data_IF_688942480367
#
_entry.id   IF_688942480367
#
_cell.length_a   1.000
_cell.length_b   1.000
_cell.length_c   1.000
_cell.angle_alpha   90.00
_cell.angle_beta   90.00
_cell.angle_gamma   90.00
#
_symmetry.space_group_name_H-M   'P 1'
#
loop_
_entity.id
_entity.type
_entity.pdbx_description
1 polymer ?
#
# COMPACT_ATOMS: atom_id res chain seq x y z
N UNK A 1 -32.85 17.28 -12.68
CA UNK A 1 -33.99 17.34 -11.79
C UNK A 1 -33.61 16.97 -10.51
N UNK A 2 -33.16 17.37 -9.39
CA UNK A 2 -32.16 17.17 -8.14
C UNK A 2 -33.22 17.44 -7.15
N UNK A 3 -33.36 15.99 -6.85
CA UNK A 3 -34.15 15.39 -5.58
C UNK A 3 -33.09 14.92 -4.06
N UNK A 4 -32.94 15.39 -3.64
CA UNK A 4 -31.97 14.57 -2.29
C UNK A 4 -32.85 14.95 -1.06
N UNK A 5 -33.09 13.47 -0.78
CA UNK A 5 -33.67 13.65 0.70
C UNK A 5 -32.85 12.70 1.71
N UNK A 6 -31.57 12.39 1.25
CA UNK A 6 -30.58 11.69 1.97
C UNK A 6 -31.38 9.92 2.82
N UNK A 7 -32.41 9.62 1.88
CA UNK A 7 -33.29 8.20 2.11
C UNK A 7 -32.99 7.38 1.22
N UNK A 8 -32.92 8.13 -0.27
CA UNK A 8 -33.34 6.86 -1.28
C UNK A 8 -32.07 7.03 -2.24
N UNK A 9 -31.53 6.11 -3.16
CA UNK A 9 -30.32 6.32 -4.33
C UNK A 9 -30.77 7.66 -5.30
N UNK A 10 -29.76 7.72 -5.28
CA UNK A 10 -29.95 8.79 -6.78
C UNK A 10 -29.20 8.57 -7.84
N UNK A 11 -29.69 8.35 -9.03
CA UNK A 11 -28.94 8.57 -10.39
C UNK A 11 -28.83 10.11 -10.69
N UNK A 12 -28.17 10.22 -11.61
CA UNK A 12 -27.58 11.66 -11.82
C UNK A 12 -27.22 10.83 -13.33
N UNK A 13 -27.66 11.84 -14.64
CA UNK A 13 -27.14 11.40 -16.28
C UNK A 13 -26.98 12.74 -16.65
N UNK A 14 -25.55 12.74 -17.13
CA UNK A 14 -25.12 13.74 -18.02
C UNK A 14 -24.90 13.21 -19.19
N UNK A 15 -23.90 13.97 -20.40
CA UNK A 15 -23.23 13.94 -21.89
C UNK A 15 -22.53 12.87 -21.65
N UNK A 16 -21.84 12.73 -20.66
CA UNK A 16 -21.15 11.59 -21.14
C UNK A 16 -20.78 10.36 -19.39
N UNK A 17 -21.48 10.53 -18.73
CA UNK A 17 -21.67 9.74 -17.59
C UNK A 17 -23.20 9.45 -17.22
N UNK A 18 -23.05 8.34 -16.45
CA UNK A 18 -24.39 8.00 -15.38
C UNK A 18 -23.89 6.92 -14.07
N UNK A 19 -23.99 8.44 -13.03
CA UNK A 19 -23.83 7.77 -12.07
C UNK A 19 -24.89 7.21 -11.37
N UNK A 20 -24.69 6.88 -9.94
CA UNK A 20 -25.24 6.20 -8.51
C UNK A 20 -24.69 6.42 -7.59
N UNK A 21 -25.56 6.88 -6.21
CA UNK A 21 -25.48 7.17 -5.41
C UNK A 21 -26.09 6.78 -4.01
N UNK A 22 -25.04 6.02 -3.22
CA UNK A 22 -26.33 5.62 -2.30
C UNK A 22 -26.69 6.71 -1.26
N UNK A 23 -27.82 6.51 -0.51
CA UNK A 23 -28.68 7.64 -0.03
C UNK A 23 -28.43 8.70 0.60
N UNK A 24 -26.77 8.11 1.83
CA UNK A 24 -25.84 8.63 2.38
C UNK A 24 -25.01 9.67 1.79
N UNK A 25 -24.64 9.32 0.27
CA UNK A 25 -23.94 9.50 -0.54
C UNK A 25 -22.27 9.39 -0.15
N UNK A 26 -22.20 8.34 0.20
CA UNK A 26 -21.16 7.74 0.55
C UNK A 26 -20.79 6.54 -0.21
N UNK A 27 -21.45 5.63 -1.06
CA UNK A 27 -20.84 4.96 -2.14
C UNK A 27 -21.38 5.23 -3.47
N UNK A 28 -20.81 5.17 -4.21
CA UNK A 28 -21.23 5.41 -5.62
C UNK A 28 -20.55 4.81 -7.02
N UNK A 29 -21.26 5.06 -7.49
CA UNK A 29 -20.81 3.89 -9.40
C UNK A 29 -20.89 4.55 -10.43
N UNK A 30 -20.41 4.76 -11.56
CA UNK A 30 -19.78 5.88 -12.18
C UNK A 30 -19.84 4.84 -13.47
N UNK A 31 -21.01 4.84 -14.42
CA UNK A 31 -21.12 4.68 -15.49
C UNK A 31 -20.08 5.47 -16.95
N UNK A 32 -19.79 5.01 -17.57
CA UNK A 32 -19.37 5.75 -18.75
C UNK A 32 -19.95 5.26 -19.97
N UNK A 33 -19.72 6.16 -21.32
CA UNK A 33 -20.68 5.40 -22.56
C UNK A 33 -19.75 4.56 -22.89
N UNK A 34 -18.17 4.26 -22.75
CA UNK A 34 -17.46 2.64 -23.18
C UNK A 34 -17.48 1.57 -22.27
N UNK A 35 -18.26 1.74 -21.45
CA UNK A 35 -18.53 0.78 -20.50
C UNK A 35 -17.53 0.40 -19.49
N UNK A 36 -16.73 1.51 -19.17
CA UNK A 36 -15.84 1.05 -17.67
C UNK A 36 -16.64 1.44 -16.61
N UNK A 37 -16.85 0.89 -15.70
CA UNK A 37 -17.65 0.51 -14.59
C UNK A 37 -16.40 1.08 -13.32
N UNK A 38 -16.46 2.20 -12.88
CA UNK A 38 -16.02 2.51 -11.59
C UNK A 38 -16.81 2.81 -10.39
N UNK A 39 -16.44 1.79 -9.10
CA UNK A 39 -17.27 1.82 -7.97
C UNK A 39 -16.32 1.98 -6.91
N UNK A 40 -16.95 3.31 -6.10
CA UNK A 40 -16.00 4.52 -4.85
C UNK A 40 -16.58 4.30 -3.77
N UNK A 41 -16.09 4.53 -2.80
CA UNK A 41 -16.69 5.22 -1.20
C UNK A 41 -16.34 6.60 -1.61
N UNK A 42 -17.14 7.56 -1.01
CA UNK A 42 -16.80 8.81 -1.32
C UNK A 42 -15.99 8.90 0.35
N UNK A 43 -16.25 8.55 1.31
CA UNK A 43 -16.03 8.51 3.03
C UNK A 43 -14.90 7.13 2.77
N UNK A 44 -13.76 7.23 2.20
CA UNK A 44 -12.63 6.14 3.05
C UNK A 44 -11.76 6.87 4.10
N UNK A 45 -12.49 5.88 4.98
CA UNK A 45 -11.58 5.63 6.31
C UNK A 45 -10.35 5.17 5.76
N UNK A 46 -9.17 6.20 5.82
CA UNK A 46 -7.38 5.79 5.30
C UNK A 46 -7.66 5.76 3.28
N UNK A 47 -7.05 6.96 3.11
CA UNK A 47 -6.74 7.09 1.94
C UNK A 47 -5.43 6.09 0.86
N UNK A 48 -6.19 5.07 0.36
CA UNK A 48 -5.29 4.46 -0.74
C UNK A 48 -5.62 5.27 -1.93
N UNK A 49 -4.90 5.86 -2.20
CA UNK A 49 -4.52 6.57 -3.43
C UNK A 49 -3.62 5.70 -4.08
N UNK A 50 -4.15 5.05 -5.73
CA UNK A 50 -3.65 4.82 -6.30
C UNK A 50 -3.74 6.08 -7.56
N UNK A 51 -2.09 6.27 -7.49
CA UNK A 51 -1.76 7.55 -8.71
C UNK A 51 -0.91 6.61 -9.93
N UNK A 52 -1.73 6.66 -10.51
CA UNK A 52 -1.04 5.97 -12.11
C UNK A 52 -0.81 7.58 -13.10
N UNK A 53 0.52 7.80 -13.03
CA UNK A 53 1.12 8.59 -13.79
C UNK A 53 1.53 7.97 -15.44
N UNK A 54 2.08 8.71 -15.92
CA UNK A 54 2.54 8.09 -17.39
C UNK A 54 3.84 6.97 -17.37
N UNK A 55 4.10 7.12 -15.71
CA UNK A 55 6.01 6.71 -15.68
C UNK A 55 5.47 5.97 -14.69
N UNK A 56 4.99 5.81 -13.60
CA UNK A 56 4.86 5.03 -12.19
C UNK A 56 3.66 4.67 -11.61
N UNK A 57 3.66 3.82 -10.67
CA UNK A 57 2.68 3.62 -9.91
C UNK A 57 3.18 3.97 -8.23
N UNK A 58 2.33 4.39 -8.01
CA UNK A 58 3.03 5.58 -6.53
C UNK A 58 2.00 5.32 -5.67
N UNK A 59 2.42 4.68 -4.34
CA UNK A 59 1.44 4.78 -3.04
C UNK A 59 2.29 6.38 -2.37
N UNK A 60 1.21 7.41 -1.98
CA UNK A 60 1.84 8.00 -0.97
C UNK A 60 0.76 8.52 0.40
N UNK A 61 1.43 8.71 1.30
CA UNK A 61 1.02 9.11 2.70
C UNK A 61 0.48 10.80 2.58
N UNK A 62 -1.20 10.70 3.26
CA UNK A 62 -1.48 11.22 3.23
C UNK A 62 -1.22 13.09 4.17
N UNK A 63 -0.42 12.23 4.88
CA UNK A 63 0.33 13.26 6.57
C UNK A 63 1.79 13.05 6.15
N UNK A 64 2.10 14.39 6.13
CA UNK A 64 3.39 13.90 6.22
C UNK A 64 3.80 13.73 7.75
N UNK A 65 5.19 12.78 7.65
CA UNK A 65 5.44 11.73 8.74
C UNK A 65 4.69 10.87 9.19
N UNK A 66 3.66 10.85 8.46
CA UNK A 66 3.35 9.26 8.65
C UNK A 66 3.70 8.14 7.59
N UNK A 67 3.01 6.78 7.21
CA UNK A 67 2.79 5.36 6.31
C UNK A 67 2.47 5.57 5.84
N UNK A 68 1.89 5.05 4.90
CA UNK A 68 0.88 4.81 3.62
C UNK A 68 1.42 3.08 3.17
N UNK A 69 0.40 2.00 4.08
CA UNK A 69 0.43 0.66 3.24
C UNK A 69 -0.70 0.24 3.41
N UNK A 70 0.00 -1.05 2.41
CA UNK A 70 -1.07 -2.43 2.38
C UNK A 70 -0.81 -3.45 3.09
N UNK A 71 -1.69 -3.58 4.06
CA UNK A 71 -1.61 -4.39 5.27
C UNK A 71 -2.64 -5.91 5.09
N UNK A 72 -1.87 -6.88 5.45
CA UNK A 72 -2.49 -7.94 5.71
C UNK A 72 -3.26 -8.59 7.20
N UNK A 73 -4.39 -8.74 7.46
CA UNK A 73 -5.08 -8.87 8.63
C UNK A 73 -5.96 -9.96 8.67
N UNK A 74 -6.04 -10.61 9.92
CA UNK A 74 -6.94 -11.91 10.38
C UNK A 74 -8.22 -11.63 10.11
N UNK A 75 -9.03 -12.65 10.53
CA UNK A 75 -10.57 -12.38 10.76
C UNK A 75 -10.82 -11.64 11.71
N UNK A 76 -10.17 -11.26 12.86
CA UNK A 76 -10.39 -10.38 14.20
C UNK A 76 -9.41 -9.26 14.05
N UNK A 77 -9.29 -8.62 12.63
CA UNK A 77 -8.89 -7.35 12.32
C UNK A 77 -7.57 -7.06 13.22
N UNK A 78 -6.77 -8.12 13.68
CA UNK A 78 -5.63 -7.88 13.70
C UNK A 78 -4.62 -8.65 12.76
N UNK A 79 -3.64 -6.87 12.35
CA UNK A 79 -2.52 -6.74 11.24
C UNK A 79 -1.20 -7.76 11.84
N UNK A 80 -1.00 -8.69 10.31
CA UNK A 80 0.06 -9.45 10.41
C UNK A 80 0.88 -9.54 9.77
N UNK A 81 1.08 -8.50 9.01
CA UNK A 81 2.06 -7.85 7.85
C UNK A 81 1.43 -6.72 7.41
N UNK A 82 2.56 -6.37 6.56
CA UNK A 82 2.21 -5.20 5.55
C UNK A 82 3.74 -4.60 4.78
N UNK A 83 3.06 -4.31 3.60
CA UNK A 83 3.79 -3.51 2.46
C UNK A 83 4.23 -2.12 2.71
N UNK A 84 4.75 -1.09 2.81
CA UNK A 84 4.48 0.36 2.32
C UNK A 84 5.85 1.05 2.27
N UNK A 85 4.92 2.43 2.39
CA UNK A 85 6.14 3.61 2.78
C UNK A 85 6.40 4.89 3.41
N UNK A 86 7.11 5.71 4.16
CA UNK A 86 6.87 6.45 5.49
C UNK A 86 7.72 5.74 6.47
N UNK A 87 8.16 6.19 7.79
CA UNK A 87 7.44 7.39 8.08
C UNK A 87 9.02 8.09 8.93
N UNK A 88 9.07 9.42 9.55
CA UNK A 88 10.40 10.10 9.76
C UNK A 88 10.94 11.17 8.23
N UNK A 89 12.34 11.05 8.33
CA UNK A 89 13.01 11.70 7.14
C UNK A 89 13.07 10.63 6.48
N UNK A 90 12.76 9.58 6.15
CA UNK A 90 13.00 9.09 5.08
C UNK A 90 12.37 7.89 4.34
N UNK A 91 12.10 7.94 3.26
CA UNK A 91 11.71 7.66 1.89
C UNK A 91 11.49 5.94 2.09
N UNK A 92 11.56 5.01 2.80
CA UNK A 92 12.12 3.64 2.42
C UNK A 92 10.66 3.14 2.19
N UNK A 93 10.98 2.05 1.68
CA UNK A 93 10.33 0.85 0.99
C UNK A 93 9.93 0.16 2.14
N UNK A 94 9.44 -0.56 2.76
CA UNK A 94 9.21 -1.29 4.19
C UNK A 94 8.38 -2.29 3.89
N UNK A 95 8.79 -3.46 3.90
CA UNK A 95 8.17 -4.66 3.89
C UNK A 95 7.99 -5.46 5.31
N UNK A 96 7.13 -5.80 6.15
CA UNK A 96 7.31 -6.23 7.49
C UNK A 96 6.27 -7.51 7.89
N UNK A 97 6.63 -8.53 8.62
CA UNK A 97 5.94 -9.52 9.23
C UNK A 97 5.85 -8.76 10.02
N UNK A 98 4.38 -9.09 10.90
CA UNK A 98 4.04 -8.60 12.27
C UNK A 98 3.36 -9.96 13.07
N UNK A 99 3.48 -11.23 12.11
CA UNK A 99 3.09 -12.58 13.26
C UNK A 99 4.31 -12.96 13.46
N UNK A 100 3.83 -14.11 15.00
CA UNK A 100 5.14 -14.58 15.35
C UNK A 100 5.38 -15.93 14.69
N UNK A 101 6.69 -15.45 14.71
CA UNK A 101 7.70 -16.78 13.76
C UNK A 101 7.76 -16.57 12.64
N UNK A 102 7.12 -15.41 11.98
CA UNK A 102 6.70 -15.27 10.52
C UNK A 102 8.36 -14.62 9.89
N UNK A 103 8.51 -14.87 8.46
CA UNK A 103 9.70 -14.95 7.90
C UNK A 103 9.20 -13.64 6.66
N UNK A 104 10.02 -12.77 6.27
CA UNK A 104 9.82 -12.13 4.70
C UNK A 104 10.52 -12.18 4.14
N UNK A 105 10.16 -13.10 3.18
CA UNK A 105 11.01 -13.58 1.43
C UNK A 105 10.89 -12.80 0.28
N UNK A 106 11.64 -13.00 -0.21
CA UNK A 106 12.02 -12.19 -1.48
C UNK A 106 12.44 -13.34 -2.24
N UNK A 107 11.39 -13.86 -3.24
CA UNK A 107 12.03 -15.17 -4.14
C UNK A 107 11.56 -14.54 -5.59
N UNK A 108 12.66 -15.01 -6.82
CA UNK A 108 12.47 -14.39 -8.32
C UNK A 108 12.61 -16.08 -8.67
N UNK A 109 11.80 -16.41 -9.57
CA UNK A 109 11.79 -18.02 -9.56
C UNK A 109 13.18 -18.26 -10.92
N UNK A 110 12.72 -16.85 -11.70
CA UNK A 110 13.87 -17.19 -13.21
C UNK A 110 14.92 -15.73 -13.09
N UNK A 111 14.97 -15.14 -12.10
CA UNK A 111 15.78 -14.14 -11.94
C UNK A 111 16.86 -13.54 -10.93
N UNK A 112 17.19 -12.01 -10.88
CA UNK A 112 17.66 -11.72 -9.79
C UNK A 112 17.68 -10.88 -9.07
N UNK A 113 17.29 -11.13 -7.51
CA UNK A 113 16.92 -9.79 -6.61
C UNK A 113 18.30 -8.80 -6.50
N UNK A 114 18.04 -7.56 -7.28
CA UNK A 114 19.19 -6.95 -6.90
C UNK A 114 18.90 -5.67 -5.27
N UNK A 115 20.14 -5.95 -4.75
CA UNK A 115 19.96 -4.96 -3.88
C UNK A 115 21.24 -3.96 -4.18
N UNK A 116 21.04 -2.72 -4.27
CA UNK A 116 22.20 -1.78 -4.78
C UNK A 116 23.54 -1.13 -3.87
N UNK A 117 22.60 -0.42 -2.78
CA UNK A 117 23.26 0.22 -1.64
C UNK A 117 23.79 -0.75 -0.40
N UNK A 118 22.43 -0.97 0.16
CA UNK A 118 22.40 -1.62 1.31
C UNK A 118 20.66 -2.32 1.91
N UNK A 119 20.99 -3.33 2.05
CA UNK A 119 19.34 -4.00 2.73
C UNK A 119 19.45 -4.17 4.31
N UNK A 120 18.55 -3.52 4.99
CA UNK A 120 18.60 -3.28 6.40
C UNK A 120 17.56 -4.42 6.90
N UNK A 121 18.13 -5.44 7.49
CA UNK A 121 17.37 -6.27 8.23
C UNK A 121 17.58 -6.03 9.78
N UNK A 122 16.57 -5.72 9.98
CA UNK A 122 16.25 -5.66 11.48
C UNK A 122 15.54 -6.82 12.68
N UNK A 123 16.04 -7.77 13.16
CA UNK A 123 15.61 -8.79 14.13
C UNK A 123 15.11 -8.41 15.40
N UNK A 124 14.03 -8.34 15.58
CA UNK A 124 13.09 -7.82 16.66
C UNK A 124 13.71 -8.91 17.75
N UNK A 125 14.60 -9.72 17.73
CA UNK A 125 15.37 -10.86 18.99
C UNK A 125 16.35 -10.42 19.25
N UNK A 126 17.07 -9.69 18.89
CA UNK A 126 18.80 -9.71 19.21
C UNK A 126 19.06 -7.81 19.38
N UNK A 127 19.84 -7.65 20.48
CA UNK A 127 19.92 -6.20 20.87
C UNK A 127 21.02 -5.65 19.78
N UNK A 128 20.75 -5.36 18.72
CA UNK A 128 22.03 -4.82 17.62
C UNK A 128 20.69 -4.55 16.15
N UNK A 129 21.41 -3.71 15.55
CA UNK A 129 21.36 -3.63 13.80
C UNK A 129 22.13 -4.89 13.35
N UNK A 130 21.22 -6.32 12.58
CA UNK A 130 21.64 -7.11 11.76
C UNK A 130 22.19 -7.28 10.80
N UNK A 131 23.40 -6.52 9.79
CA UNK A 131 23.20 -6.32 8.38
C UNK A 131 23.54 -7.43 7.70
N UNK A 132 23.18 -7.60 6.80
CA UNK A 132 23.76 -9.04 5.70
C UNK A 132 24.08 -7.83 4.54
N UNK A 133 25.06 -8.03 4.41
CA UNK A 133 26.55 -7.73 3.28
C UNK A 133 26.99 -8.37 2.31
N UNK A 134 27.40 -7.68 0.97
CA UNK A 134 27.88 -8.55 0.04
C UNK A 134 29.40 -8.18 0.06
N UNK A 135 30.03 -9.35 0.14
CA UNK A 135 31.45 -9.30 -0.08
C UNK A 135 31.87 -8.80 -1.92
N UNK A 136 33.06 -8.54 -2.30
CA UNK A 136 33.20 -8.45 -3.52
C UNK A 136 33.61 -9.06 -4.62
N UNK A 137 32.72 -10.51 -3.74
CA UNK A 137 32.80 -11.94 -4.38
C UNK A 137 31.44 -11.94 -4.70
N UNK A 138 30.10 -10.80 -4.12
CA UNK A 138 28.89 -11.26 -4.44
C UNK A 138 28.45 -12.22 -3.31
N UNK A 139 28.88 -12.91 -2.05
CA UNK A 139 28.32 -13.61 -1.26
C UNK A 139 28.12 -12.35 -0.14
N UNK A 140 26.85 -12.95 0.43
CA UNK A 140 26.19 -12.60 1.22
C UNK A 140 26.26 -13.22 2.82
N UNK A 141 26.81 -12.27 3.91
CA UNK A 141 27.16 -12.78 5.19
C UNK A 141 26.65 -11.56 5.91
N UNK A 142 26.36 -12.00 7.34
CA UNK A 142 26.02 -11.27 8.32
C UNK A 142 27.21 -10.58 9.10
N UNK A 143 26.61 -9.48 9.01
CA UNK A 143 27.52 -8.63 10.20
C UNK A 143 26.88 -7.82 11.36
N UNK A 144 27.38 -7.81 12.54
CA UNK A 144 27.18 -7.02 13.65
C UNK A 144 27.67 -5.30 13.69
N UNK A 145 28.45 -4.83 12.39
CA UNK A 145 30.13 -4.02 12.40
C UNK A 145 29.24 -3.04 11.83
N UNK A 146 28.36 -3.38 10.60
CA UNK A 146 28.14 -2.64 9.83
C UNK A 146 28.91 -3.51 7.90
N UNK A 147 28.26 -3.08 7.19
CA UNK A 147 29.22 -3.08 5.56
C UNK A 147 29.73 -1.46 4.99
#
# INVERSE_FOLDING_TARGET
>A
MYINDGIRSRIQVDGTHSYMFSPNGQKWVDIINSGLILQGDTDIDGIFTLTGDQVNFQMKAKTIGSKSVIGWYKSDDTRIGWIGHGSGANYDLTIRNEGVGGNVQLWADDGLVYINDYLKVSTLTGSGDDYVCVNSAGQMFRSSAGC
#
